data_IF_886542792675
#
_entry.id   IF_886542792675
#
_cell.length_a   1.000
_cell.length_b   1.000
_cell.length_c   1.000
_cell.angle_alpha   90.00
_cell.angle_beta   90.00
_cell.angle_gamma   90.00
#
_symmetry.space_group_name_H-M   'P 1'
#
loop_
_entity.id
_entity.type
_entity.pdbx_description
1 polymer ?
#
# COMPACT_ATOMS: atom_id res chain seq x y z
N UNK A 1 9.17 -3.33 2.02
CA UNK A 1 9.31 -3.06 3.38
C UNK A 1 10.55 -2.19 3.80
N UNK A 2 11.45 -2.80 3.41
CA UNK A 2 13.02 -1.99 2.98
C UNK A 2 13.27 -0.30 2.32
N UNK A 3 12.76 -1.09 1.51
CA UNK A 3 12.26 0.39 0.33
C UNK A 3 11.58 1.54 0.77
N UNK A 4 11.02 1.30 1.35
CA UNK A 4 9.49 2.11 1.75
C UNK A 4 10.54 2.77 2.82
N UNK A 5 11.25 2.47 3.87
CA UNK A 5 11.75 3.12 5.05
C UNK A 5 12.73 4.23 4.15
N UNK A 6 13.72 3.34 3.26
CA UNK A 6 14.59 4.72 2.67
C UNK A 6 14.36 5.63 1.81
N UNK A 7 13.25 5.19 1.07
CA UNK A 7 12.17 6.48 0.19
C UNK A 7 11.85 7.59 1.43
N UNK A 8 11.06 7.17 2.50
CA UNK A 8 10.46 8.35 4.06
C UNK A 8 11.85 9.15 4.66
N UNK A 9 12.88 8.43 4.73
CA UNK A 9 14.36 9.04 4.95
C UNK A 9 15.31 9.68 3.99
N UNK A 10 15.03 9.58 2.36
CA UNK A 10 15.62 10.18 1.01
C UNK A 10 14.90 11.43 1.37
N UNK A 11 13.29 11.21 1.79
CA UNK A 11 12.41 12.47 2.04
C UNK A 11 12.97 13.29 3.28
N UNK A 12 13.56 13.26 4.35
CA UNK A 12 13.77 13.56 5.53
C UNK A 12 12.60 13.21 6.23
N UNK A 13 11.81 12.50 6.41
CA UNK A 13 10.79 11.93 7.20
C UNK A 13 11.11 11.32 7.77
N UNK A 14 11.20 11.28 9.51
CA UNK A 14 11.92 10.62 10.25
C UNK A 14 11.07 10.09 11.48
N UNK A 15 9.92 10.17 11.69
CA UNK A 15 9.23 9.82 12.17
C UNK A 15 7.80 9.03 11.45
N UNK A 16 8.20 7.88 10.78
CA UNK A 16 6.92 6.92 9.96
C UNK A 16 6.64 5.75 10.74
N UNK A 17 5.63 5.45 11.01
CA UNK A 17 5.14 4.46 11.21
C UNK A 17 6.25 2.87 9.90
N UNK A 18 6.66 1.84 10.55
CA UNK A 18 6.88 1.35 9.66
C UNK A 18 5.75 0.56 8.95
N UNK A 19 6.07 0.21 7.16
CA UNK A 19 4.95 -0.12 6.23
C UNK A 19 3.75 1.07 6.24
N UNK A 20 4.29 1.91 6.21
CA UNK A 20 3.39 3.30 5.91
C UNK A 20 4.01 4.04 4.85
N UNK A 21 3.42 4.93 3.82
CA UNK A 21 4.41 5.38 2.99
C UNK A 21 3.63 6.83 3.08
N UNK A 22 3.96 8.11 3.11
CA UNK A 22 3.42 9.26 3.83
C UNK A 22 3.26 10.04 2.22
N UNK A 23 2.27 10.19 1.40
CA UNK A 23 1.91 10.83 0.37
C UNK A 23 1.54 12.62 0.24
N UNK A 24 2.45 13.48 -0.12
CA UNK A 24 2.32 14.53 -0.24
C UNK A 24 2.29 15.62 -1.45
N UNK A 25 1.45 15.87 -2.46
CA UNK A 25 1.86 16.34 -3.57
C UNK A 25 2.17 17.47 -3.25
N UNK A 26 1.76 18.29 -2.84
CA UNK A 26 1.98 19.74 -2.31
C UNK A 26 3.17 20.22 -0.98
N UNK A 27 3.75 18.84 -0.74
CA UNK A 27 4.78 18.80 0.61
C UNK A 27 4.41 19.87 2.07
N UNK A 28 2.49 20.10 2.11
CA UNK A 28 2.16 20.22 3.20
C UNK A 28 1.06 19.76 4.19
N UNK A 29 0.53 19.11 2.80
CA UNK A 29 -0.71 17.86 3.51
C UNK A 29 -0.09 16.74 3.40
N UNK A 30 0.22 15.61 4.09
CA UNK A 30 0.66 14.27 3.77
C UNK A 30 -0.42 13.50 4.71
N UNK A 31 -1.09 12.94 3.28
CA UNK A 31 -1.99 11.44 3.37
C UNK A 31 -0.41 10.19 3.92
N UNK A 32 -1.36 9.32 4.84
CA UNK A 32 -0.99 8.43 4.94
C UNK A 32 -1.55 7.13 4.35
N UNK A 33 -0.83 6.70 2.82
CA UNK A 33 -1.33 5.37 2.34
C UNK A 33 -0.74 3.95 3.48
N UNK A 34 -1.63 2.71 3.94
CA UNK A 34 -1.12 1.55 4.68
C UNK A 34 -0.92 0.74 3.49
N UNK A 35 0.03 0.24 3.14
CA UNK A 35 0.48 -0.85 1.91
C UNK A 35 -0.11 -1.83 3.07
N UNK A 36 -0.71 -2.88 2.70
CA UNK A 36 -1.46 -3.96 3.20
C UNK A 36 -0.09 -5.07 2.19
N UNK A 37 0.55 -5.95 2.33
CA UNK A 37 0.85 -6.87 1.82
C UNK A 37 0.06 -7.86 1.76
N UNK A 38 0.24 -8.57 0.29
CA UNK A 38 -0.74 -9.33 0.36
C UNK A 38 -1.41 -10.60 1.01
N UNK A 39 -0.19 -11.18 1.85
CA UNK A 39 -0.12 -11.69 3.24
C UNK A 39 -1.45 -11.02 4.10
N UNK A 40 -1.51 -10.02 4.29
CA UNK A 40 -2.24 -8.96 5.66
C UNK A 40 -3.58 -9.40 4.40
N UNK A 41 -3.86 -8.63 3.24
CA UNK A 41 -5.12 -8.84 2.90
C UNK A 41 -5.19 -10.09 2.74
N UNK A 42 -5.18 -11.35 2.67
CA UNK A 42 -5.58 -12.51 2.10
C UNK A 42 -5.67 -13.15 3.57
N UNK A 43 -5.09 -12.82 4.94
CA UNK A 43 -5.03 -12.95 6.46
C UNK A 43 -6.60 -12.26 6.76
N UNK A 44 -6.71 -10.70 6.07
CA UNK A 44 -7.89 -9.70 6.46
C UNK A 44 -9.22 -10.43 5.84
N UNK A 45 -9.27 -11.10 4.48
CA UNK A 45 -10.36 -11.93 3.94
C UNK A 45 -10.31 -13.36 4.68
N UNK A 46 -9.83 -13.95 5.15
CA UNK A 46 -10.12 -15.50 5.75
C UNK A 46 -10.90 -14.80 7.22
N UNK A 47 -10.35 -14.28 7.95
CA UNK A 47 -10.77 -13.44 9.39
C UNK A 47 -12.12 -13.05 9.44
N UNK A 48 -12.59 -12.24 7.87
CA UNK A 48 -13.91 -11.36 7.72
C UNK A 48 -14.84 -12.28 6.93
N UNK A 49 -14.41 -13.94 6.66
CA UNK A 49 -15.07 -14.57 5.72
C UNK A 49 -15.48 -14.07 4.20
N UNK A 50 -14.62 -13.30 3.92
CA UNK A 50 -14.07 -13.31 2.83
C UNK A 50 -13.48 -13.89 1.51
N UNK A 51 -13.48 -14.22 0.69
CA UNK A 51 -12.60 -15.30 -0.42
C UNK A 51 -12.03 -13.91 -1.54
N UNK A 52 -10.59 -14.07 -1.83
CA UNK A 52 -10.08 -13.28 -3.16
C UNK A 52 -10.43 -13.86 -4.20
N UNK A 53 -11.46 -13.31 -4.92
CA UNK A 53 -12.12 -13.85 -6.62
C UNK A 53 -10.78 -13.57 -7.33
N UNK A 54 -10.36 -12.21 -7.42
CA UNK A 54 -9.52 -11.81 -8.58
C UNK A 54 -8.69 -11.27 -7.46
N UNK A 55 -7.61 -11.26 -8.79
CA UNK A 55 -6.33 -9.44 -8.51
C UNK A 55 -6.02 -8.62 -9.42
N UNK A 56 -6.45 -7.38 -9.70
CA UNK A 56 -5.99 -6.57 -11.29
C UNK A 56 -4.82 -6.26 -10.52
N UNK A 57 -4.07 -5.53 -11.72
CA UNK A 57 -3.02 -5.09 -11.58
C UNK A 57 -2.94 -3.93 -12.65
N UNK A 58 -2.68 -2.38 -11.99
CA UNK A 58 -2.46 -1.52 -13.24
C UNK A 58 -1.76 -0.70 -12.57
N UNK A 59 -0.90 -0.16 -13.78
CA UNK A 59 0.36 0.95 -13.79
C UNK A 59 -0.18 2.05 -12.71
N UNK A 60 0.73 2.45 -11.55
CA UNK A 60 0.48 3.77 -11.20
C UNK A 60 1.41 4.60 -11.66
N UNK A 61 0.72 5.64 -12.42
CA UNK A 61 1.14 6.49 -12.86
C UNK A 61 2.38 7.54 -12.01
N UNK A 62 3.17 6.78 -11.75
CA UNK A 62 4.64 7.32 -10.91
C UNK A 62 5.68 7.68 -11.61
N UNK A 63 6.06 6.99 -12.54
CA UNK A 63 6.61 7.14 -13.84
C UNK A 63 8.37 6.36 -13.66
N UNK A 64 7.77 5.34 -12.25
CA UNK A 64 8.58 4.25 -11.73
C UNK A 64 7.99 3.07 -12.00
N UNK A 65 7.41 2.87 -13.27
CA UNK A 65 7.03 1.33 -13.38
C UNK A 65 6.64 0.52 -11.84
N UNK A 66 5.78 1.60 -10.71
CA UNK A 66 4.97 0.72 -9.58
C UNK A 66 3.33 0.41 -10.48
N UNK A 67 2.91 -0.40 -9.24
CA UNK A 67 2.01 -1.07 -10.23
C UNK A 67 0.81 -0.99 -8.94
N UNK A 68 -0.31 -0.61 -8.72
CA UNK A 68 -1.61 -0.83 -7.82
C UNK A 68 -2.26 -2.39 -8.07
N UNK A 69 -2.06 -3.08 -6.55
CA UNK A 69 -3.03 -3.98 -6.63
C UNK A 69 -4.49 -3.99 -6.25
N UNK A 70 -5.30 -4.30 -6.86
CA UNK A 70 -6.97 -4.46 -6.31
C UNK A 70 -7.38 -5.37 -5.92
N UNK A 71 -7.64 -6.01 -5.04
CA UNK A 71 -8.07 -7.36 -4.62
C UNK A 71 -9.41 -7.26 -4.60
N UNK A 72 -10.22 -8.09 -5.78
CA UNK A 72 -11.94 -8.30 -5.45
C UNK A 72 -12.37 -9.17 -4.41
N UNK A 73 -12.94 -8.95 -3.67
CA UNK A 73 -13.52 -10.19 -2.58
C UNK A 73 -14.74 -10.22 -2.82
N UNK A 74 -15.14 -11.74 -2.46
CA UNK A 74 -16.36 -12.08 -2.24
C UNK A 74 -16.84 -12.23 -1.00
N UNK A 75 -18.09 -12.80 -0.63
CA UNK A 75 -18.46 -12.99 0.92
C UNK A 75 -19.06 -13.91 0.81
N UNK A 76 -18.67 -15.10 1.50
CA UNK A 76 -18.26 -16.67 1.56
C UNK A 76 -20.17 -16.82 2.48
#
# INVERSE_FOLDING_TARGET
MEEYKKEMEARGIKNFRYGTIYDSPDNVNFTTRYAFSNKDIRQLAALTGFEIKEVRREDLPTGKGDENLYFILEKV
#
